data_IF_858028425372
#
_entry.id   IF_858028425372
#
_cell.length_a   1.000
_cell.length_b   1.000
_cell.length_c   1.000
_cell.angle_alpha   90.00
_cell.angle_beta   90.00
_cell.angle_gamma   90.00
#
_symmetry.space_group_name_H-M   'P 1'
#
loop_
_entity.id
_entity.type
_entity.pdbx_description
1 polymer ?
#
# COMPACT_ATOMS: atom_id res chain seq x y z
N UNK A 1 19.07 -19.89 27.37
CA UNK A 1 17.57 -20.06 26.62
C UNK A 1 17.42 -18.41 26.45
N UNK A 2 18.40 -18.06 25.33
CA UNK A 2 18.32 -16.25 25.14
C UNK A 2 16.40 -15.99 25.03
N UNK A 3 15.60 -14.91 25.60
CA UNK A 3 14.23 -14.27 25.13
C UNK A 3 14.75 -13.55 23.97
N UNK A 4 14.39 -13.61 22.86
CA UNK A 4 14.30 -12.92 21.72
C UNK A 4 13.32 -11.52 22.45
N UNK A 5 13.59 -10.95 22.44
CA UNK A 5 13.24 -9.59 22.52
C UNK A 5 12.44 -9.61 21.86
N UNK A 6 11.00 -9.36 20.63
CA UNK A 6 10.55 -9.18 19.25
C UNK A 6 10.64 -7.17 19.85
N UNK A 7 11.69 -6.74 19.70
CA UNK A 7 11.35 -4.92 20.09
C UNK A 7 10.37 -4.61 19.18
N UNK A 8 8.79 -4.64 19.26
CA UNK A 8 7.72 -3.84 18.56
C UNK A 8 8.20 -2.84 18.13
N UNK A 9 7.95 -2.49 17.00
CA UNK A 9 7.87 -1.33 16.45
C UNK A 9 6.43 -0.69 16.57
N UNK A 10 6.29 0.40 18.22
CA UNK A 10 5.12 0.90 17.91
C UNK A 10 4.57 2.25 17.67
N UNK A 11 5.35 2.93 16.86
CA UNK A 11 5.39 3.83 16.02
C UNK A 11 5.97 3.65 14.54
N UNK A 12 5.21 3.93 13.69
CA UNK A 12 6.37 4.74 12.02
C UNK A 12 6.22 5.69 11.97
N UNK A 13 7.98 6.63 12.13
CA UNK A 13 8.14 7.48 11.20
C UNK A 13 8.38 7.43 9.99
N UNK A 14 8.43 8.80 9.50
CA UNK A 14 9.25 8.82 8.06
C UNK A 14 9.96 7.69 7.33
N UNK A 15 10.64 7.41 8.09
CA UNK A 15 12.22 6.37 7.76
C UNK A 15 11.84 5.32 7.74
N UNK A 16 10.76 4.55 8.70
CA UNK A 16 10.25 3.51 8.61
C UNK A 16 9.18 2.98 7.92
N UNK A 17 8.40 4.30 7.39
CA UNK A 17 7.35 4.23 6.29
C UNK A 17 7.63 3.99 4.62
N UNK A 18 8.99 4.74 4.64
CA UNK A 18 9.70 4.86 3.67
C UNK A 18 10.24 3.00 3.39
N UNK A 19 10.67 2.85 4.37
CA UNK A 19 11.12 1.47 4.33
C UNK A 19 10.10 0.55 4.08
N UNK A 20 8.76 0.27 4.52
CA UNK A 20 7.64 -0.19 4.22
C UNK A 20 6.86 0.02 2.87
N UNK A 21 7.46 0.62 1.88
CA UNK A 21 6.73 0.97 0.78
C UNK A 21 8.33 0.34 -0.10
N UNK A 22 9.40 0.19 0.14
CA UNK A 22 10.57 -0.38 -0.15
C UNK A 22 9.74 -2.06 0.29
N UNK A 23 9.60 -2.29 0.84
CA UNK A 23 9.53 -3.57 1.59
C UNK A 23 8.41 -4.37 0.46
N UNK A 24 6.93 -3.52 0.16
CA UNK A 24 5.64 -3.62 -0.35
C UNK A 24 6.38 -3.72 -1.87
N UNK A 25 7.06 -2.71 -2.33
CA UNK A 25 7.76 -3.13 -3.51
C UNK A 25 8.38 -4.04 -4.73
N UNK A 26 9.27 -4.43 -3.18
CA UNK A 26 10.57 -5.72 -3.30
C UNK A 26 9.18 -7.14 -3.74
N UNK A 27 8.86 -7.17 -2.82
CA UNK A 27 7.65 -7.81 -2.27
C UNK A 27 6.75 -8.20 -3.75
N UNK A 28 6.16 -7.00 -3.77
CA UNK A 28 5.21 -7.74 -5.38
C UNK A 28 6.22 -7.72 -6.58
N UNK A 29 7.71 -7.41 -6.78
CA UNK A 29 8.46 -7.45 -7.90
C UNK A 29 8.47 -9.29 -7.66
N UNK A 30 8.97 -9.46 -6.29
CA UNK A 30 9.61 -10.66 -6.14
C UNK A 30 8.31 -11.97 -6.21
N UNK A 31 7.54 -11.66 -6.21
CA UNK A 31 6.07 -12.83 -7.02
C UNK A 31 5.31 -12.33 -7.97
N UNK A 32 5.64 -11.22 -8.42
CA UNK A 32 5.51 -10.82 -9.57
C UNK A 32 4.64 -11.81 -10.50
N UNK A 33 5.61 -13.07 -11.17
CA UNK A 33 4.94 -13.88 -12.32
C UNK A 33 4.33 -14.97 -11.32
N UNK A 34 4.00 -15.12 -10.03
CA UNK A 34 2.91 -16.13 -9.12
C UNK A 34 1.89 -14.88 -9.23
N UNK A 35 2.07 -13.75 -9.64
CA UNK A 35 0.23 -12.95 -9.24
C UNK A 35 0.08 -12.94 -10.70
N UNK A 36 0.69 -12.62 -11.69
CA UNK A 36 0.71 -13.13 -13.29
C UNK A 36 -0.76 -14.27 -13.51
N UNK A 37 0.48 -15.23 -12.76
CA UNK A 37 -0.28 -16.99 -13.03
C UNK A 37 -1.86 -17.16 -12.27
N UNK A 38 -2.34 -16.37 -11.27
CA UNK A 38 -3.18 -16.24 -10.82
C UNK A 38 -4.51 -15.34 -11.42
N UNK A 39 -3.92 -14.43 -12.56
CA UNK A 39 -4.68 -13.72 -13.08
C UNK A 39 -5.92 -14.34 -13.84
N UNK A 40 -7.09 -14.46 -13.04
CA UNK A 40 -8.23 -14.95 -14.12
C UNK A 40 -9.73 -14.35 -14.12
N UNK A 41 -9.77 -13.38 -13.75
CA UNK A 41 -10.84 -12.42 -13.46
C UNK A 41 -10.33 -10.82 -13.36
N UNK A 42 -10.80 -9.96 -13.87
CA UNK A 42 -12.15 -9.91 -14.74
C UNK A 42 -11.15 -10.33 -16.30
N UNK A 43 -10.23 -10.32 -17.01
CA UNK A 43 -9.40 -10.65 -18.02
C UNK A 43 -8.43 -11.34 -18.20
N UNK A 44 -8.34 -12.65 -18.00
CA UNK A 44 -6.83 -13.76 -17.84
C UNK A 44 -5.66 -13.14 -18.61
N UNK A 45 -5.02 -11.63 -18.52
CA UNK A 45 -4.58 -11.28 -19.59
C UNK A 45 -2.73 -11.60 -18.94
N UNK A 46 -3.11 -12.05 -17.52
CA UNK A 46 -1.59 -12.31 -17.13
C UNK A 46 -0.89 -11.71 -16.56
N UNK A 47 -1.38 -10.24 -16.74
CA UNK A 47 -0.34 -9.24 -15.57
C UNK A 47 -0.29 -8.70 -14.72
N UNK A 48 -1.65 -8.78 -13.94
CA UNK A 48 -1.92 -8.44 -12.38
C UNK A 48 -0.64 -7.89 -11.74
N UNK A 49 0.34 -9.29 -11.46
CA UNK A 49 1.58 -8.88 -10.66
C UNK A 49 2.46 -7.69 -11.52
N UNK A 50 2.55 -7.78 -13.00
CA UNK A 50 2.98 -6.96 -13.66
C UNK A 50 3.00 -5.27 -13.35
N UNK A 51 1.18 -5.01 -13.21
CA UNK A 51 0.70 -4.27 -13.14
C UNK A 51 1.04 -3.06 -11.70
N UNK A 52 0.75 -4.57 -10.51
CA UNK A 52 1.41 -3.91 -9.14
C UNK A 52 2.67 -3.48 -9.53
N UNK A 53 3.43 -3.97 -9.85
CA UNK A 53 4.46 -3.97 -9.36
C UNK A 53 5.31 -2.40 -10.15
N UNK A 54 4.54 -2.56 -11.27
CA UNK A 54 5.32 -0.88 -11.57
C UNK A 54 4.55 0.04 -11.06
N UNK A 55 3.82 0.27 -10.57
CA UNK A 55 2.43 0.88 -9.86
C UNK A 55 3.86 1.20 -8.14
N UNK A 56 3.82 0.56 -7.98
CA UNK A 56 4.97 0.54 -7.14
C UNK A 56 6.18 0.88 -7.09
N UNK A 57 6.96 0.66 -8.06
CA UNK A 57 8.14 0.96 -8.49
C UNK A 57 7.35 2.77 -9.00
N UNK A 58 6.91 3.18 -9.51
CA UNK A 58 6.23 4.67 -9.15
C UNK A 58 6.26 5.63 -7.99
N UNK A 59 5.61 4.08 -7.17
CA UNK A 59 5.68 5.26 -6.04
C UNK A 59 7.24 5.59 -5.20
N UNK A 60 8.26 4.32 -5.27
CA UNK A 60 9.06 4.14 -4.41
C UNK A 60 10.01 5.13 -5.63
N UNK A 61 9.80 5.56 -6.56
CA UNK A 61 10.52 6.89 -7.41
C UNK A 61 10.54 8.01 -7.32
N UNK A 62 8.93 8.35 -6.67
CA UNK A 62 8.62 9.38 -6.33
C UNK A 62 8.97 9.83 -4.65
N UNK A 63 8.83 8.90 -3.82
CA UNK A 63 9.86 9.19 -2.36
C UNK A 63 10.96 9.20 -2.70
N UNK A 64 12.25 8.60 -3.73
CA UNK A 64 13.41 8.98 -3.83
C UNK A 64 13.63 10.00 -4.39
N UNK A 65 12.42 11.09 -4.92
CA UNK A 65 13.36 12.37 -5.79
C UNK A 65 12.59 13.58 -4.45
N UNK A 66 12.15 12.86 -3.32
CA UNK A 66 12.44 13.89 -2.28
C UNK A 66 13.37 14.52 -1.16
N UNK A 67 14.55 13.83 -1.87
CA UNK A 67 15.83 13.73 -0.97
C UNK A 67 16.54 13.01 0.07
N UNK A 68 17.34 13.18 0.83
CA UNK A 68 17.62 12.92 2.36
C UNK A 68 16.69 13.50 2.99
N UNK A 69 16.08 12.37 4.13
CA UNK A 69 15.35 12.83 5.30
C UNK A 69 13.76 13.75 5.20
N UNK A 70 13.04 13.25 4.28
CA UNK A 70 11.81 14.17 4.01
C UNK A 70 10.60 13.42 5.37
N UNK A 71 9.94 15.09 5.75
CA UNK A 71 8.95 14.51 6.15
C UNK A 71 8.30 13.61 6.11
N UNK A 72 7.37 13.58 7.44
CA UNK A 72 6.29 12.22 6.61
C UNK A 72 5.07 12.82 5.88
N UNK A 73 4.76 14.34 6.17
CA UNK A 73 3.38 14.73 5.19
C UNK A 73 4.06 14.60 3.56
N UNK A 74 5.66 15.34 3.45
CA UNK A 74 6.03 14.50 2.04
C UNK A 74 6.49 13.43 1.34
N UNK A 75 6.46 12.46 2.14
CA UNK A 75 6.37 10.87 2.10
C UNK A 75 4.64 10.52 1.70
N UNK A 76 4.11 11.01 2.15
CA UNK A 76 2.72 10.91 2.19
C UNK A 76 2.10 11.39 0.89
N UNK A 77 2.50 12.39 0.51
CA UNK A 77 1.97 13.16 -0.68
C UNK A 77 3.01 12.61 -2.23
N UNK A 78 4.09 12.36 -1.67
CA UNK A 78 4.93 11.44 -2.78
C UNK A 78 4.26 9.87 -3.01
N UNK A 79 3.77 9.29 -1.71
CA UNK A 79 2.52 7.67 -2.14
C UNK A 79 1.57 7.97 -3.04
N UNK A 80 0.73 9.16 -2.94
CA UNK A 80 -0.60 9.39 -3.11
C UNK A 80 -0.11 9.77 -4.80
N UNK A 81 1.06 10.84 -5.00
CA UNK A 81 0.81 11.31 -6.50
C UNK A 81 1.54 9.88 -7.15
N UNK A 82 2.98 9.05 -6.72
CA UNK A 82 3.32 8.27 -7.60
C UNK A 82 2.40 6.95 -7.59
N UNK A 83 1.64 6.75 -6.98
CA UNK A 83 0.49 5.86 -7.25
C UNK A 83 -0.15 6.31 -8.42
N UNK A 84 -1.07 7.06 -8.33
CA UNK A 84 -1.84 8.13 -9.06
C UNK A 84 -1.43 7.80 -10.59
N UNK A 85 -0.09 8.36 -10.76
CA UNK A 85 0.54 8.48 -11.81
C UNK A 85 1.14 7.68 -12.41
N UNK A 86 1.44 6.60 -11.38
CA UNK A 86 2.26 5.46 -11.89
C UNK A 86 1.41 4.18 -12.02
N UNK A 87 -0.35 4.32 -11.92
CA UNK A 87 -0.96 3.63 -11.85
C UNK A 87 -1.16 2.50 -13.21
N UNK A 88 -0.70 0.93 -13.37
CA UNK A 88 -1.15 0.44 -14.78
C UNK A 88 -1.82 -0.67 -14.72
N UNK A 89 -3.39 -0.59 -15.41
CA UNK A 89 -4.10 -1.98 -15.50
C UNK A 89 -5.40 -1.60 -14.68
N UNK A 90 -5.96 -2.70 -14.82
CA UNK A 90 -6.93 -2.75 -12.96
C UNK A 90 -6.21 -2.69 -12.24
N UNK A 91 -5.64 -4.21 -11.78
CA UNK A 91 -4.96 -3.78 -10.66
C UNK A 91 -4.11 -2.51 -10.03
N UNK A 92 -3.46 -2.09 -10.96
CA UNK A 92 -2.27 -0.74 -10.82
C UNK A 92 -3.30 0.29 -9.89
N UNK A 93 -5.06 0.63 -10.93
CA UNK A 93 -5.60 1.37 -10.65
C UNK A 93 -6.02 1.71 -9.00
N UNK A 94 -6.32 -0.40 -8.69
CA UNK A 94 -7.04 -0.70 -7.42
C UNK A 94 -6.08 -0.45 -6.19
N UNK A 95 -4.54 -0.88 -6.53
CA UNK A 95 -3.26 -0.54 -5.42
C UNK A 95 -3.47 0.84 -5.52
N UNK A 96 -3.37 1.34 -6.48
CA UNK A 96 -3.70 3.42 -6.23
C UNK A 96 -4.82 3.41 -5.65
N UNK A 97 -5.94 3.00 -5.45
CA UNK A 97 -6.94 3.69 -4.71
C UNK A 97 -6.85 3.22 -3.24
N UNK A 98 -6.23 1.62 -3.00
CA UNK A 98 -5.72 1.16 -1.48
C UNK A 98 -4.86 2.23 -0.73
N UNK A 99 -3.54 2.82 -1.85
CA UNK A 99 -2.66 3.48 -1.25
C UNK A 99 -2.92 4.95 -0.86
N UNK A 100 -4.19 5.54 -1.83
CA UNK A 100 -4.58 6.98 -1.62
C UNK A 100 -5.34 6.80 -0.25
N UNK A 101 -6.32 5.78 -0.23
CA UNK A 101 -7.03 5.47 0.91
C UNK A 101 -6.05 5.73 2.30
N UNK A 102 -5.49 4.89 2.41
CA UNK A 102 -4.30 4.63 3.40
C UNK A 102 -3.70 5.65 3.85
N UNK A 103 -3.15 6.58 2.78
CA UNK A 103 -2.82 8.29 3.55
C UNK A 103 -3.40 9.19 3.20
N UNK A 104 -5.00 8.93 3.10
CA UNK A 104 -5.72 10.00 3.05
C UNK A 104 -5.83 9.88 4.39
N UNK A 105 -6.26 8.43 4.72
CA UNK A 105 -6.78 8.66 7.01
C UNK A 105 -5.44 9.34 7.36
N UNK A 106 -4.14 9.05 7.26
CA UNK A 106 -3.39 9.51 7.89
C UNK A 106 -3.14 11.12 7.67
N UNK A 107 -3.13 12.04 7.08
CA UNK A 107 -3.09 13.06 6.40
C UNK A 107 -4.53 13.68 7.49
N UNK A 108 -5.01 13.11 7.52
CA UNK A 108 -6.83 13.71 7.89
C UNK A 108 -6.62 13.36 9.51
N UNK A 109 -5.33 12.86 9.49
CA UNK A 109 -5.76 12.60 11.63
C UNK A 109 -5.05 13.31 12.38
N UNK A 110 -4.05 14.68 11.86
CA UNK A 110 -3.38 15.18 12.25
C UNK A 110 -2.62 15.15 13.65
N UNK A 111 -1.80 13.72 13.40
CA UNK A 111 -1.00 12.80 13.75
C UNK A 111 0.40 13.17 14.33
N UNK A 112 1.10 14.40 13.65
CA UNK A 112 2.04 14.84 13.45
C UNK A 112 3.32 13.76 12.78
N UNK A 113 4.36 13.91 13.26
CA UNK A 113 5.45 13.07 12.63
C UNK A 113 5.37 11.31 12.41
N UNK A 114 4.39 11.00 12.96
CA UNK A 114 4.42 9.37 13.68
C UNK A 114 3.44 8.82 13.46
N UNK A 115 2.77 7.28 12.36
CA UNK A 115 1.46 6.74 12.88
C UNK A 115 1.69 5.33 13.86
N UNK A 116 0.82 5.47 14.70
CA UNK A 116 0.64 4.62 15.51
C UNK A 116 -0.03 3.56 15.22
N UNK A 117 0.01 2.43 16.10
CA UNK A 117 -1.35 1.12 16.05
C UNK A 117 -2.64 1.47 15.38
N UNK A 118 -3.00 2.35 15.81
CA UNK A 118 -4.88 2.88 16.18
C UNK A 118 -4.81 3.78 14.53
N UNK A 119 -3.76 4.21 14.43
CA UNK A 119 -3.98 4.77 12.90
C UNK A 119 -3.66 4.10 11.73
N UNK A 120 -2.42 3.22 12.23
CA UNK A 120 -2.44 2.46 10.81
C UNK A 120 -3.67 1.71 10.84
N UNK A 121 -4.48 0.68 11.76
CA UNK A 121 -5.26 0.09 11.61
C UNK A 121 -7.01 1.02 10.78
N UNK A 122 -6.42 2.13 11.76
CA UNK A 122 -7.67 2.96 10.80
C UNK A 122 -7.24 3.35 9.05
N UNK A 123 -6.41 3.68 9.14
CA UNK A 123 -5.81 3.79 7.65
C UNK A 123 -5.79 2.65 6.61
N UNK A 124 -5.29 1.69 7.57
CA UNK A 124 -5.99 -0.18 6.53
C UNK A 124 -7.19 0.14 6.12
N UNK A 125 -8.35 0.38 7.06
CA UNK A 125 -9.73 0.27 7.01
C UNK A 125 -9.87 1.39 5.96
N UNK A 126 -9.42 2.74 6.03
CA UNK A 126 -9.62 3.61 4.65
C UNK A 126 -9.55 3.19 3.25
N UNK A 127 -8.33 2.11 3.35
CA UNK A 127 -7.49 1.60 2.18
C UNK A 127 -8.46 0.79 1.40
N UNK A 128 -9.50 -0.31 2.60
CA UNK A 128 -9.94 -1.20 2.04
C UNK A 128 -11.43 -0.59 1.77
N UNK A 129 -11.72 0.39 2.45
CA UNK A 129 -13.16 1.05 1.56
C UNK A 129 -13.04 1.61 0.40
N UNK A 130 -12.10 2.64 0.24
CA UNK A 130 -11.46 3.32 -1.37
C UNK A 130 -11.36 2.07 -2.49
N UNK A 131 -10.71 1.26 -2.05
CA UNK A 131 -10.69 0.12 -2.41
C UNK A 131 -12.03 -0.44 -3.67
N UNK A 132 -12.86 -0.91 -2.67
CA UNK A 132 -14.37 -1.79 -3.04
C UNK A 132 -15.09 -0.10 -3.54
N UNK A 133 -15.16 1.06 -3.37
CA UNK A 133 -15.79 2.29 -3.92
C UNK A 133 -15.22 3.01 -5.22
N UNK A 134 -14.05 2.16 -5.61
CA UNK A 134 -13.06 2.54 -7.11
C UNK A 134 -13.67 0.95 -7.93
N UNK A 135 -14.37 0.18 -7.47
CA UNK A 135 -14.71 -1.34 -8.28
C UNK A 135 -16.47 -1.06 -8.38
N UNK A 136 -16.95 -0.57 -9.52
CA UNK A 136 -18.39 -0.75 -9.93
C UNK A 136 -19.00 -2.45 -9.52
N UNK A 137 -18.62 -3.00 -9.64
CA UNK A 137 -19.14 -4.67 -9.26
C UNK A 137 -17.39 -5.19 -8.33
N UNK A 138 -17.96 -4.76 -7.24
CA UNK A 138 -17.03 -5.97 -6.74
C UNK A 138 -17.04 -7.12 -6.41
N UNK A 139 -15.66 -8.32 -6.60
CA UNK A 139 -15.89 -9.68 -6.58
C UNK A 139 -14.66 -10.46 -5.47
N UNK A 140 -15.50 -10.93 -4.54
CA UNK A 140 -14.69 -11.74 -3.55
C UNK A 140 -13.38 -12.67 -4.22
N UNK A 141 -12.83 -12.89 -3.53
CA UNK A 141 -11.43 -13.57 -3.80
C UNK A 141 -10.83 -13.18 -4.76
N UNK A 142 -11.01 -11.98 -4.64
CA UNK A 142 -9.47 -10.94 -5.28
C UNK A 142 -8.89 -10.06 -4.28
N UNK A 143 -7.61 -9.09 -4.86
CA UNK A 143 -6.90 -7.72 -3.83
C UNK A 143 -8.02 -7.33 -3.27
N UNK A 144 -9.55 -7.01 -3.23
CA UNK A 144 -10.23 -6.85 -2.29
C UNK A 144 -10.27 -7.24 -1.45
N UNK A 145 -10.30 -8.49 -1.20
CA UNK A 145 -10.94 -9.52 -0.19
C UNK A 145 -9.43 -9.33 0.80
N UNK A 146 -8.49 -9.83 -0.32
CA UNK A 146 -7.24 -9.66 0.66
C UNK A 146 -6.93 -8.13 1.60
N UNK A 147 -7.64 -6.94 0.75
CA UNK A 147 -7.05 -5.80 1.49
C UNK A 147 -7.99 -5.33 2.37
N UNK A 148 -9.62 -6.53 2.70
CA UNK A 148 -10.82 -6.55 3.85
C UNK A 148 -10.17 -7.03 4.85
N UNK A 149 -9.58 -8.07 4.59
CA UNK A 149 -9.35 -9.09 5.59
C UNK A 149 -7.83 -8.57 6.53
N UNK A 150 -6.95 -7.96 5.66
CA UNK A 150 -5.92 -7.39 6.46
C UNK A 150 -6.24 -6.21 7.69
N UNK A 151 -7.49 -5.79 6.70
CA UNK A 151 -7.96 -4.41 7.78
C UNK A 151 -8.51 -5.24 9.02
N UNK A 152 -8.72 -6.25 8.98
CA UNK A 152 -9.85 -6.89 9.98
C UNK A 152 -8.93 -6.99 10.92
N UNK A 153 -7.65 -7.11 10.43
CA UNK A 153 -6.41 -8.62 11.73
C UNK A 153 -6.31 -7.44 12.76
N UNK A 154 -6.37 -5.96 12.93
CA UNK A 154 -5.58 -5.49 13.54
C UNK A 154 -6.67 -4.39 14.25
N UNK A 155 -7.79 -5.26 14.74
CA UNK A 155 -9.15 -5.03 15.78
C UNK A 155 -9.07 -5.10 17.20
#
# INVERSE_FOLDING_TARGET
MGTIAVVGIETLDSKNFIELMHCFRDALNDHKENLNSLNVYPVPDGDTGSNMAATLNSVVTEIQSLGEDPELESVIGAVSHGSLMGARGNSGVIISQILRGFVSEIKRSDSGEEIDVTLFSKALSAASTAAYEAVGNPVEGTILTVVRELSLIHI
#
